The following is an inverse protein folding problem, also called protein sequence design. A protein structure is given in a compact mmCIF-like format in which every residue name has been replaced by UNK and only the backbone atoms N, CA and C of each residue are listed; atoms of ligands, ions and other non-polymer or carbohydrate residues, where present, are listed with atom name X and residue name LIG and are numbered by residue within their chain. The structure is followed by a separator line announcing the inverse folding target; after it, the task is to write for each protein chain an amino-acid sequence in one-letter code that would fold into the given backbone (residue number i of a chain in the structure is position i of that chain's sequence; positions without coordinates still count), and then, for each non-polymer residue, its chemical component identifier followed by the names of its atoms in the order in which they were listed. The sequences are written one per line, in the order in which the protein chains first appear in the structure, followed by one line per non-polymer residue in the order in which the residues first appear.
data_IF_351250184541
#
_entry.id   IF_351250184541
#
_cell.length_a   1.000
_cell.length_b   1.000
_cell.length_c   1.000
_cell.angle_alpha   90.00
_cell.angle_beta   90.00
_cell.angle_gamma   90.00
#
_symmetry.space_group_name_H-M   'P 1'
#
loop_
_entity.id
_entity.type
_entity.pdbx_description
1 polymer ?
#
# COMPACT_ATOMS: atom_id res chain seq x y z
N UNK A 1 54.00 39.18 23.63
CA UNK A 1 53.39 39.91 22.27
C UNK A 1 52.93 38.58 21.12
N UNK A 2 51.42 39.29 21.02
CA UNK A 2 50.64 38.15 20.10
C UNK A 2 51.33 37.76 18.72
N UNK A 3 51.43 36.53 18.79
CA UNK A 3 51.17 35.78 17.19
C UNK A 3 49.86 35.19 16.81
N UNK A 4 49.20 35.95 16.07
CA UNK A 4 47.91 35.95 15.50
C UNK A 4 47.92 34.81 14.25
N UNK A 5 48.14 33.68 13.91
CA UNK A 5 48.05 32.75 12.91
C UNK A 5 46.70 32.93 12.43
N UNK A 6 46.48 33.45 11.24
CA UNK A 6 46.07 33.74 10.22
C UNK A 6 45.64 32.30 9.62
N UNK A 7 43.85 31.99 9.96
CA UNK A 7 43.57 30.66 9.11
C UNK A 7 42.75 31.10 7.90
N UNK A 8 43.48 30.80 6.76
CA UNK A 8 42.62 31.11 5.91
C UNK A 8 41.81 30.49 4.99
N UNK A 9 40.89 30.37 4.61
CA UNK A 9 39.06 29.54 4.59
C UNK A 9 39.79 29.03 2.83
N UNK A 10 38.92 27.85 2.92
CA UNK A 10 39.51 27.71 1.34
C UNK A 10 37.78 27.49 1.11
N UNK A 11 37.67 28.13 -0.44
CA UNK A 11 36.26 28.35 -0.89
C UNK A 11 35.91 27.14 -0.87
N UNK A 12 34.11 26.93 -0.47
CA UNK A 12 33.48 26.02 -0.94
C UNK A 12 33.48 26.21 -1.98
N UNK A 13 33.65 24.79 -2.71
CA UNK A 13 33.03 24.88 -4.53
C UNK A 13 31.13 24.86 -3.72
N UNK A 14 30.60 25.39 -4.23
CA UNK A 14 29.20 24.83 -4.31
C UNK A 14 28.68 24.09 -5.45
N UNK A 15 28.68 23.12 -5.08
CA UNK A 15 27.74 21.87 -6.22
C UNK A 15 26.48 22.27 -6.95
N UNK A 16 26.20 22.45 -7.98
CA UNK A 16 25.06 23.35 -8.73
C UNK A 16 24.06 22.17 -8.09
N UNK A 17 23.15 22.22 -7.50
CA UNK A 17 22.02 21.25 -7.49
C UNK A 17 22.02 21.09 -8.82
N UNK A 18 21.86 19.67 -9.32
CA UNK A 18 21.48 19.62 -10.47
C UNK A 18 19.97 20.14 -11.00
N UNK A 19 19.08 20.67 -11.83
CA UNK A 19 17.73 21.01 -11.83
C UNK A 19 17.44 19.42 -13.17
N UNK A 20 17.11 18.32 -11.84
CA UNK A 20 16.68 17.09 -12.34
C UNK A 20 15.36 17.15 -13.37
N UNK A 21 15.32 17.05 -14.62
CA UNK A 21 14.20 16.68 -15.36
C UNK A 21 13.00 16.47 -14.70
N UNK A 22 11.59 17.14 -14.48
CA UNK A 22 10.99 16.55 -13.83
C UNK A 22 10.18 15.19 -13.94
N UNK A 23 9.87 14.73 -12.67
CA UNK A 23 9.89 13.53 -13.04
C UNK A 23 8.40 13.48 -14.06
N UNK A 24 8.44 12.38 -14.92
CA UNK A 24 7.69 11.60 -15.84
C UNK A 24 6.23 11.35 -15.25
N UNK A 25 5.25 12.16 -16.20
CA UNK A 25 3.68 12.00 -15.91
C UNK A 25 3.20 10.35 -16.79
N UNK A 26 2.81 9.59 -16.15
CA UNK A 26 2.57 8.61 -17.09
C UNK A 26 1.54 7.81 -16.48
N UNK A 27 0.43 7.12 -17.98
CA UNK A 27 -0.61 7.01 -17.85
C UNK A 27 -1.19 5.65 -18.40
N UNK A 28 -2.21 5.53 -18.80
CA UNK A 28 -2.41 3.75 -19.87
C UNK A 28 -1.53 3.54 -20.87
N UNK A 29 -1.08 2.11 -20.80
CA UNK A 29 -0.36 2.04 -22.18
C UNK A 29 1.49 2.58 -21.88
N UNK A 30 1.58 3.03 -20.70
CA UNK A 30 2.79 3.25 -20.47
C UNK A 30 3.71 2.33 -19.99
N UNK A 31 4.92 2.57 -20.03
CA UNK A 31 5.58 1.30 -19.13
C UNK A 31 6.07 2.05 -17.70
N UNK A 32 5.29 1.09 -16.31
CA UNK A 32 4.97 1.97 -15.48
C UNK A 32 6.04 0.97 -14.44
N UNK A 33 6.82 1.35 -13.34
CA UNK A 33 7.58 0.69 -12.24
C UNK A 33 8.72 -0.13 -12.82
N UNK A 34 8.89 -1.31 -12.65
CA UNK A 34 9.77 -2.29 -13.39
C UNK A 34 9.18 -2.80 -14.63
N UNK A 35 8.10 -2.50 -15.17
CA UNK A 35 7.35 -3.00 -15.86
C UNK A 35 6.20 -3.91 -16.36
N UNK A 36 5.90 -4.07 -14.92
CA UNK A 36 4.92 -5.41 -14.69
C UNK A 36 3.65 -4.54 -13.90
N UNK A 37 3.84 -3.41 -14.33
CA UNK A 37 2.65 -2.34 -13.59
C UNK A 37 2.11 -1.37 -14.79
N UNK A 38 0.55 -1.71 -14.86
CA UNK A 38 -0.04 -0.86 -15.57
C UNK A 38 -1.33 -0.05 -15.03
N UNK A 39 -2.17 0.82 -16.09
CA UNK A 39 -3.79 1.29 -15.03
C UNK A 39 -4.44 0.75 -16.17
N UNK A 40 -5.94 0.33 -15.83
CA UNK A 40 -7.08 0.46 -16.30
C UNK A 40 -7.42 1.14 -16.24
N UNK A 41 -8.61 1.93 -17.15
CA UNK A 41 -9.60 2.92 -16.69
C UNK A 41 -10.45 2.69 -16.91
N UNK A 42 -11.70 3.11 -16.68
CA UNK A 42 -13.04 2.70 -16.92
C UNK A 42 -13.61 1.03 -16.42
N UNK A 43 -12.83 1.00 -15.28
CA UNK A 43 -13.20 -0.12 -14.75
C UNK A 43 -14.86 -0.93 -14.37
N UNK A 44 -15.43 -0.12 -13.77
CA UNK A 44 -16.89 -0.24 -13.15
C UNK A 44 -17.91 0.48 -14.42
N UNK A 45 -18.52 -0.47 -14.63
CA UNK A 45 -19.89 0.14 -15.53
C UNK A 45 -20.61 1.34 -14.72
N UNK A 46 -21.32 1.96 -16.06
CA UNK A 46 -21.80 3.26 -15.50
C UNK A 46 -22.78 3.53 -14.90
N UNK A 47 -24.13 2.14 -14.36
CA UNK A 47 -24.90 1.87 -13.27
C UNK A 47 -23.81 1.57 -11.87
N UNK A 48 -22.45 0.93 -12.13
CA UNK A 48 -21.76 1.29 -10.46
C UNK A 48 -21.40 1.90 -10.56
N UNK A 49 -20.74 2.75 -11.09
CA UNK A 49 -19.80 3.72 -11.23
C UNK A 49 -20.48 5.37 -10.62
N UNK A 50 -21.63 5.64 -10.78
CA UNK A 50 -22.67 6.09 -10.75
C UNK A 50 -22.99 6.67 -9.27
N UNK A 51 -23.19 5.18 -8.59
CA UNK A 51 -23.49 4.96 -7.49
C UNK A 51 -22.21 4.88 -5.97
N UNK A 52 -21.21 4.28 -6.74
CA UNK A 52 -19.82 3.61 -6.23
C UNK A 52 -19.69 4.55 -5.21
N UNK A 53 -19.34 5.89 -5.01
CA UNK A 53 -18.72 6.69 -4.49
C UNK A 53 -19.51 6.70 -3.19
N UNK A 54 -20.77 7.42 -3.25
CA UNK A 54 -21.63 7.37 -2.23
C UNK A 54 -21.80 5.83 -1.17
N UNK A 55 -22.14 5.13 -2.14
CA UNK A 55 -21.97 3.43 -1.17
C UNK A 55 -21.09 2.82 -0.62
N UNK A 56 -20.03 2.66 -1.02
CA UNK A 56 -18.84 2.69 -0.02
C UNK A 56 -18.56 4.10 0.67
N UNK A 57 -18.98 5.18 0.69
CA UNK A 57 -18.56 6.42 1.94
C UNK A 57 -19.84 5.89 2.95
N UNK A 58 -20.81 5.02 2.90
CA UNK A 58 -22.13 4.64 3.84
C UNK A 58 -21.92 2.98 3.88
N UNK A 59 -21.50 2.18 3.14
CA UNK A 59 -21.60 0.97 3.79
C UNK A 59 -20.16 0.57 4.05
N UNK A 60 -18.86 1.22 3.88
CA UNK A 60 -18.11 1.04 4.63
C UNK A 60 -17.75 1.47 6.24
N UNK A 61 -17.71 0.28 6.89
CA UNK A 61 -16.76 1.00 8.22
C UNK A 61 -15.68 1.54 8.90
N UNK A 62 -16.23 3.05 8.67
CA UNK A 62 -14.56 3.27 8.49
C UNK A 62 -13.98 3.91 10.25
N UNK A 63 -13.09 3.66 10.04
CA UNK A 63 -12.11 3.66 11.44
C UNK A 63 -10.73 4.88 11.36
N UNK A 64 -10.58 5.48 12.39
CA UNK A 64 -9.46 6.12 13.09
C UNK A 64 -8.64 4.97 12.76
N UNK A 65 -7.45 5.06 12.21
CA UNK A 65 -6.10 4.74 12.50
C UNK A 65 -4.83 5.17 13.21
N UNK A 66 -3.88 4.65 14.21
CA UNK A 66 -2.73 5.31 14.86
C UNK A 66 -1.57 4.82 14.63
N UNK A 67 -0.83 5.60 14.00
CA UNK A 67 0.83 5.02 13.87
C UNK A 67 2.01 5.89 14.75
N UNK A 68 2.92 5.57 15.49
CA UNK A 68 3.87 6.28 15.66
C UNK A 68 3.61 7.24 17.11
N UNK A 69 2.36 7.06 17.19
CA UNK A 69 1.62 7.79 18.24
C UNK A 69 1.15 9.29 17.74
N UNK A 70 0.70 9.41 16.44
CA UNK A 70 0.14 10.47 15.80
C UNK A 70 -1.57 9.66 14.79
N UNK A 71 -2.40 9.98 14.98
CA UNK A 71 -3.50 9.98 13.72
C UNK A 71 -3.35 9.82 12.21
N UNK A 72 -3.04 8.81 11.78
CA UNK A 72 -3.22 8.59 10.57
C UNK A 72 -4.06 9.55 9.69
N UNK A 73 -3.75 10.34 8.51
CA UNK A 73 -4.30 11.27 8.23
C UNK A 73 -5.33 10.74 6.37
N UNK A 74 -6.15 9.80 7.14
CA UNK A 74 -6.96 9.19 6.37
C UNK A 74 -8.18 7.96 6.91
N UNK A 75 -9.24 8.36 7.09
CA UNK A 75 -9.82 7.03 7.47
C UNK A 75 -9.41 5.05 6.94
N UNK A 76 -9.90 4.52 7.37
CA UNK A 76 -9.42 3.33 6.88
C UNK A 76 -10.50 2.63 6.98
N UNK A 77 -10.56 1.18 5.97
CA UNK A 77 -11.12 -0.17 6.60
C UNK A 77 -10.49 -1.35 6.55
N UNK A 78 -10.75 -1.90 6.79
CA UNK A 78 -10.37 -3.78 6.02
C UNK A 78 -11.20 -4.63 5.51
N UNK A 79 -11.72 -5.26 4.81
CA UNK A 79 -12.47 -6.34 4.45
C UNK A 79 -12.06 -7.34 3.24
N UNK A 80 -12.48 -8.67 3.96
CA UNK A 80 -11.99 -9.40 3.34
C UNK A 80 -13.33 -10.81 3.03
N UNK A 81 -13.18 -11.90 2.67
CA UNK A 81 -13.82 -13.31 2.08
C UNK A 81 -13.99 -13.56 4.04
N UNK A 82 -14.87 -14.15 4.61
CA UNK A 82 -14.90 -14.96 5.41
C UNK A 82 -15.38 -16.35 4.55
N UNK A 83 -14.35 -17.47 4.61
CA UNK A 83 -14.70 -19.05 4.21
C UNK A 83 -15.46 -19.46 5.24
N UNK A 84 -16.00 -20.54 4.58
CA UNK A 84 -17.19 -21.47 5.11
C UNK A 84 -16.82 -21.97 6.39
N UNK A 85 -15.72 -21.87 6.93
CA UNK A 85 -15.07 -22.53 7.81
C UNK A 85 -14.81 -21.47 9.26
N UNK A 86 -15.32 -20.13 8.74
CA UNK A 86 -15.21 -18.87 9.92
C UNK A 86 -13.66 -18.77 9.84
N UNK A 87 -12.52 -19.04 9.04
CA UNK A 87 -11.28 -18.47 8.76
C UNK A 87 -11.52 -16.86 7.71
N UNK A 88 -10.27 -16.38 8.15
CA UNK A 88 -10.60 -14.45 7.62
C UNK A 88 -9.26 -15.13 7.14
N UNK A 89 -8.67 -13.98 5.58
CA UNK A 89 -7.08 -13.68 5.54
C UNK A 89 -6.49 -12.31 6.57
N UNK A 90 -5.58 -12.98 6.87
CA UNK A 90 -4.60 -12.26 7.46
C UNK A 90 -3.70 -11.45 5.99
N UNK A 91 -3.37 -9.83 6.10
CA UNK A 91 -2.52 -9.16 5.89
C UNK A 91 -1.74 -8.33 6.68
N UNK A 92 -0.63 -8.50 6.98
CA UNK A 92 0.27 -8.28 8.02
C UNK A 92 1.05 -6.99 7.69
N UNK A 93 1.26 -6.00 8.25
CA UNK A 93 2.00 -5.00 7.75
C UNK A 93 3.36 -4.28 9.32
N UNK A 94 3.88 -3.28 9.31
CA UNK A 94 4.52 -2.50 10.28
C UNK A 94 3.69 -1.58 10.56
N UNK A 95 2.58 -1.92 11.56
CA UNK A 95 1.63 -1.08 12.37
C UNK A 95 1.39 -1.25 14.03
N UNK A 96 0.47 -0.23 14.66
CA UNK A 96 0.39 -0.32 16.23
C UNK A 96 -0.54 -1.14 16.51
N UNK A 97 -1.71 -1.34 16.02
CA UNK A 97 -2.97 -2.37 15.81
C UNK A 97 -3.04 -2.02 14.34
N UNK A 98 -3.94 -3.06 13.64
CA UNK A 98 -4.44 -3.62 12.59
C UNK A 98 -6.41 -2.92 12.68
N UNK A 99 -7.40 -2.68 11.99
CA UNK A 99 -8.52 -2.51 11.70
C UNK A 99 -9.00 -4.03 11.91
N UNK A 100 -10.34 -4.20 12.23
CA UNK A 100 -10.96 -5.77 12.17
C UNK A 100 -11.24 -5.81 11.15
N UNK A 101 -11.42 -7.05 10.49
CA UNK A 101 -11.66 -7.53 9.52
C UNK A 101 -13.04 -7.68 9.09
N UNK A 102 -13.87 -7.10 8.05
CA UNK A 102 -15.29 -6.92 8.12
C UNK A 102 -15.35 -7.85 7.22
N UNK A 103 -16.59 -8.53 6.72
CA UNK A 103 -16.60 -9.48 5.16
C UNK A 103 -17.10 -7.69 4.39
N UNK A 104 -16.61 -8.29 3.16
CA UNK A 104 -16.72 -7.37 1.87
C UNK A 104 -18.42 -6.65 1.88
N UNK A 105 -18.64 -5.49 2.09
CA UNK A 105 -20.06 -5.08 2.07
C UNK A 105 -20.52 -5.06 0.53
N UNK A 106 -21.71 -4.85 -0.10
CA UNK A 106 -22.06 -5.33 -1.41
C UNK A 106 -21.14 -4.62 -3.19
N UNK A 107 -21.36 -3.17 -2.26
CA UNK A 107 -20.39 -2.74 -3.31
C UNK A 107 -18.58 -2.58 -3.45
N UNK A 108 -18.37 -3.06 -2.08
CA UNK A 108 -17.17 -3.40 -1.97
C UNK A 108 -16.48 -5.07 -3.07
N UNK A 109 -18.01 -5.80 -2.95
CA UNK A 109 -17.66 -7.24 -3.48
C UNK A 109 -18.15 -7.21 -5.18
N UNK A 110 -18.82 -6.35 -5.28
CA UNK A 110 -19.01 -5.77 -6.81
C UNK A 110 -17.82 -5.19 -7.93
N UNK A 111 -17.05 -4.51 -6.95
CA UNK A 111 -15.71 -4.11 -7.23
C UNK A 111 -14.43 -5.26 -7.34
N UNK A 112 -14.62 -6.30 -6.61
CA UNK A 112 -13.87 -7.21 -6.33
C UNK A 112 -13.64 -7.94 -7.41
N UNK A 113 -15.18 -8.45 -7.99
CA UNK A 113 -15.73 -8.96 -8.87
C UNK A 113 -14.77 -9.04 -9.85
N UNK A 114 -15.11 -7.47 -10.31
CA UNK A 114 -14.65 -6.54 -11.42
C UNK A 114 -12.85 -6.31 -11.62
N UNK A 115 -12.46 -6.40 -10.46
CA UNK A 115 -10.72 -6.80 -10.26
C UNK A 115 -10.41 -7.73 -10.64
N UNK A 116 -10.74 -9.30 -9.76
CA UNK A 116 -10.61 -9.92 -10.60
C UNK A 116 -10.20 -11.06 -11.33
N UNK A 117 -11.43 -10.38 -12.18
CA UNK A 117 -12.05 -10.54 -13.70
C UNK A 117 -10.69 -9.87 -14.60
N UNK A 118 -10.10 -8.66 -14.33
CA UNK A 118 -9.34 -8.07 -14.85
C UNK A 118 -8.05 -8.69 -14.74
N UNK A 119 -7.22 -8.95 -13.24
CA UNK A 119 -6.08 -9.70 -12.88
C UNK A 119 -6.13 -10.92 -13.41
N UNK A 120 -7.52 -12.18 -13.66
CA UNK A 120 -7.08 -13.57 -13.46
C UNK A 120 -6.64 -14.04 -12.68
N UNK A 121 -7.13 -13.41 -11.13
CA UNK A 121 -6.89 -14.36 -9.86
C UNK A 121 -8.19 -13.79 -8.91
N UNK A 122 -8.05 -14.31 -8.05
CA UNK A 122 -9.57 -14.23 -6.65
C UNK A 122 -8.45 -12.85 -6.00
N UNK A 123 -9.10 -12.24 -5.39
CA UNK A 123 -8.89 -11.22 -4.58
C UNK A 123 -9.60 -11.12 -3.07
N UNK A 124 -9.43 -11.71 -1.93
CA UNK A 124 -10.17 -12.32 -0.92
C UNK A 124 -9.95 -10.54 0.10
N UNK A 125 -8.95 -9.78 -0.12
CA UNK A 125 -8.67 -8.79 1.28
C UNK A 125 -8.83 -7.21 0.68
N UNK A 126 -9.12 -6.15 1.03
CA UNK A 126 -8.77 -5.23 0.77
C UNK A 126 -8.66 -3.91 2.24
N UNK A 127 -7.85 -3.35 1.77
CA UNK A 127 -7.58 -2.17 2.47
C UNK A 127 -7.94 -0.55 1.56
N UNK A 128 -9.10 -0.42 2.31
CA UNK A 128 -10.32 0.97 2.19
C UNK A 128 -9.57 2.34 3.14
N UNK A 129 -9.06 3.39 1.98
CA UNK A 129 -8.52 4.45 2.62
C UNK A 129 -9.76 5.64 1.63
N UNK A 130 -9.92 6.17 3.22
CA UNK A 130 -10.79 7.36 2.54
C UNK A 130 -9.91 8.53 3.08
N UNK A 131 -9.28 9.45 1.63
CA UNK A 131 -8.65 10.34 1.56
C UNK A 131 -10.06 11.55 1.49
N UNK A 132 -9.77 12.55 2.85
CA UNK A 132 -11.11 13.52 2.59
C UNK A 132 -10.40 14.80 2.10
N UNK A 133 -9.78 14.85 1.64
CA UNK A 133 -9.15 16.25 0.93
C UNK A 133 -7.58 16.01 0.43
N UNK A 134 -7.13 16.74 -0.30
CA UNK A 134 -5.75 17.13 -0.85
C UNK A 134 -4.29 17.18 0.27
N UNK A 135 -5.08 16.98 1.80
CA UNK A 135 -4.37 17.00 3.36
C UNK A 135 -4.06 15.42 3.23
N UNK A 136 -4.82 14.82 2.73
CA UNK A 136 -5.04 13.45 3.21
C UNK A 136 -3.66 12.49 2.55
N UNK A 137 -2.81 12.30 2.65
CA UNK A 137 -1.90 11.11 2.41
C UNK A 137 -1.12 9.65 2.83
N UNK A 138 -0.40 9.26 2.21
CA UNK A 138 0.63 8.13 2.67
C UNK A 138 2.04 8.36 2.07
N UNK A 139 2.68 8.34 2.88
CA UNK A 139 4.09 7.94 2.52
C UNK A 139 4.94 7.24 2.32
N UNK A 140 5.82 7.22 1.08
CA UNK A 140 6.41 6.53 0.30
C UNK A 140 6.48 5.48 0.97
N UNK A 141 6.22 3.89 0.72
CA UNK A 141 6.60 2.65 1.26
C UNK A 141 6.43 1.32 0.40
N UNK A 142 6.89 0.23 0.40
CA UNK A 142 6.40 -0.85 -0.32
C UNK A 142 5.29 -2.02 0.59
N UNK A 143 4.64 -1.99 0.14
CA UNK A 143 3.52 -3.32 0.63
C UNK A 143 4.17 -4.64 0.89
N UNK A 144 4.00 -5.13 1.98
CA UNK A 144 4.69 -6.63 2.23
C UNK A 144 3.80 -7.78 1.90
N UNK A 145 4.77 -8.44 1.74
CA UNK A 145 5.00 -9.53 0.17
C UNK A 145 4.68 -11.25 1.30
N UNK A 146 4.78 -11.01 2.89
CA UNK A 146 4.61 -11.98 3.41
C UNK A 146 3.48 -13.45 3.19
N UNK A 147 2.46 -12.46 3.18
CA UNK A 147 1.09 -12.68 3.28
C UNK A 147 0.40 -12.82 1.92
N UNK A 148 0.73 -11.77 0.74
CA UNK A 148 0.53 -11.94 -0.59
C UNK A 148 0.58 -13.26 -1.74
N UNK A 149 -0.49 -13.88 -2.00
CA UNK A 149 0.26 -14.60 -2.90
C UNK A 149 1.01 -14.64 -4.04
N UNK A 150 1.97 -15.43 -3.56
CA UNK A 150 3.28 -15.27 -4.70
C UNK A 150 2.32 -15.29 -6.90
N UNK A 151 3.00 -14.73 -7.03
CA UNK A 151 2.71 -14.47 -8.55
C UNK A 151 0.97 -13.78 -8.78
N UNK A 152 0.92 -12.97 -7.57
CA UNK A 152 -0.48 -12.47 -7.55
C UNK A 152 -0.21 -10.96 -7.61
N UNK A 153 -1.26 -9.96 -7.97
CA UNK A 153 -0.78 -8.65 -8.29
C UNK A 153 -1.47 -7.53 -6.87
N UNK A 154 -1.05 -6.50 -6.39
CA UNK A 154 -1.79 -6.03 -6.09
C UNK A 154 -2.12 -4.66 -6.45
N UNK A 155 -3.61 -4.86 -6.72
CA UNK A 155 -4.40 -3.63 -7.02
C UNK A 155 -5.13 -2.69 -6.01
N UNK A 156 -4.95 -1.44 -6.53
CA UNK A 156 -5.52 -0.16 -6.04
C UNK A 156 -6.77 0.09 -7.02
N UNK A 157 -7.53 0.36 -6.73
CA UNK A 157 -8.80 1.00 -7.15
C UNK A 157 -9.20 2.63 -6.86
N UNK A 158 -9.61 3.21 -7.74
CA UNK A 158 -9.94 4.61 -6.80
C UNK A 158 -11.52 5.29 -7.66
N UNK A 159 -11.92 5.84 -6.62
CA UNK A 159 -13.66 6.46 -6.59
C UNK A 159 -13.11 7.51 -6.36
N UNK A 160 -13.17 8.75 -6.93
CA UNK A 160 -13.49 9.95 -6.25
C UNK A 160 -12.88 10.85 -6.85
N UNK A 161 -12.41 11.92 -6.44
CA UNK A 161 -11.04 12.84 -6.69
C UNK A 161 -10.26 12.24 -7.29
N UNK A 162 -9.73 12.35 -8.49
CA UNK A 162 -8.23 11.95 -9.01
C UNK A 162 -6.80 13.08 -7.68
N UNK A 163 -6.32 11.65 -7.42
CA UNK A 163 -4.65 11.82 -6.89
C UNK A 163 -3.88 11.11 -7.63
N UNK A 164 -2.37 11.38 -7.48
CA UNK A 164 -0.94 10.80 -8.43
C UNK A 164 -0.44 10.08 -6.91
N UNK A 165 -0.53 9.06 -7.34
CA UNK A 165 0.44 7.80 -7.36
C UNK A 165 1.87 8.14 -7.72
N UNK A 166 2.62 8.09 -7.31
CA UNK A 166 4.49 8.86 -7.39
C UNK A 166 5.19 7.34 -6.78
N UNK A 167 5.94 6.87 -7.42
CA UNK A 167 6.71 5.77 -7.65
C UNK A 167 7.89 6.28 -7.48
N UNK A 168 8.84 5.67 -6.61
CA UNK A 168 10.33 6.35 -6.17
C UNK A 168 10.81 4.91 -6.04
N UNK A 169 12.30 4.73 -7.28
CA UNK A 169 13.08 3.63 -7.43
C UNK A 169 13.48 4.09 -5.85
N UNK A 170 13.74 2.28 -5.08
CA UNK A 170 14.48 2.49 -3.80
C UNK A 170 16.29 2.69 -4.05
N UNK A 171 17.06 3.28 -3.48
CA UNK A 171 18.19 3.96 -2.76
C UNK A 171 19.45 2.96 -3.92
N UNK A 172 19.30 1.89 -3.43
CA UNK A 172 19.90 1.04 -3.80
C UNK A 172 20.28 0.73 -5.01
N UNK A 173 19.02 1.03 -5.97
CA UNK A 173 19.19 0.70 -7.23
C UNK A 173 19.14 2.00 -8.10
N UNK A 174 19.43 2.87 -7.45
CA UNK A 174 19.34 4.54 -8.15
C UNK A 174 19.78 5.57 -6.94
N UNK A 175 21.23 6.00 -6.55
CA UNK A 175 21.79 7.01 -5.80
C UNK A 175 20.72 8.68 -6.53
N UNK A 176 20.48 8.63 -7.55
CA UNK A 176 19.78 9.65 -8.00
C UNK A 176 18.07 9.59 -7.66
N UNK A 177 17.12 10.72 -7.57
CA UNK A 177 15.88 10.46 -7.07
C UNK A 177 14.71 10.29 -8.18
N UNK A 178 15.03 9.31 -8.81
CA UNK A 178 13.87 8.76 -10.13
C UNK A 178 12.78 8.68 -9.37
N UNK A 179 12.10 9.24 -10.12
CA UNK A 179 10.45 9.08 -9.61
C UNK A 179 9.46 8.89 -10.95
N UNK A 180 8.30 8.29 -11.18
CA UNK A 180 7.13 8.16 -11.69
C UNK A 180 6.05 8.80 -11.50
N UNK A 181 5.31 9.77 -11.28
CA UNK A 181 3.88 10.38 -11.33
C UNK A 181 2.80 9.90 -12.48
N UNK A 182 1.74 8.98 -11.64
CA UNK A 182 0.72 8.35 -12.02
C UNK A 182 -0.28 8.71 -11.65
N UNK A 183 -1.21 9.93 -12.48
CA UNK A 183 -2.59 10.51 -12.14
C UNK A 183 -3.56 8.74 -12.27
N UNK A 184 -4.35 8.88 -11.00
CA UNK A 184 -5.60 7.74 -10.72
C UNK A 184 -7.02 8.42 -10.68
N UNK A 185 -7.34 8.53 -12.49
CA UNK A 185 -8.78 9.48 -12.38
C UNK A 185 -9.98 8.41 -11.65
N UNK A 186 -11.17 8.79 -11.27
CA UNK A 186 -12.00 8.19 -11.06
C UNK A 186 -12.41 7.03 -11.42
N UNK A 187 -12.73 5.78 -11.06
CA UNK A 187 -12.93 4.42 -11.83
C UNK A 187 -11.91 3.87 -12.67
N UNK A 188 -10.61 4.22 -12.16
CA UNK A 188 -9.33 3.75 -12.21
C UNK A 188 -8.82 2.84 -11.84
N UNK A 189 -8.47 1.79 -12.10
CA UNK A 189 -7.60 0.48 -11.24
C UNK A 189 -5.64 0.53 -12.41
N UNK A 190 -4.97 0.87 -10.78
CA UNK A 190 -3.97 0.62 -10.42
C UNK A 190 -3.23 -1.06 -10.28
N UNK A 191 -2.91 -1.33 -11.52
CA UNK A 191 -2.37 -2.76 -11.44
C UNK A 191 -0.89 -2.71 -11.20
N UNK A 192 -0.25 -3.03 -9.97
CA UNK A 192 0.92 -3.18 -9.96
C UNK A 192 1.38 -4.33 -8.95
N UNK A 193 2.45 -4.65 -10.48
CA UNK A 193 3.32 -6.18 -10.17
C UNK A 193 4.26 -6.28 -8.92
N UNK A 194 4.65 -7.63 -8.70
CA UNK A 194 5.57 -7.34 -7.26
C UNK A 194 6.70 -7.50 -7.51
N UNK A 195 7.68 -7.18 -8.91
CA UNK A 195 8.77 -6.74 -9.32
C UNK A 195 8.73 -4.97 -9.36
N UNK A 196 7.64 -4.49 -9.68
CA UNK A 196 7.43 -2.94 -9.42
C UNK A 196 7.47 -2.58 -7.71
N UNK A 197 6.68 -3.26 -6.85
CA UNK A 197 6.65 -3.30 -5.29
C UNK A 197 7.87 -4.00 -4.57
N UNK A 198 8.71 -4.40 -5.14
CA UNK A 198 10.41 -4.56 -4.60
C UNK A 198 11.28 -3.87 -5.26
N UNK A 199 11.20 -3.16 -6.27
CA UNK A 199 12.34 -2.28 -6.86
C UNK A 199 11.67 -0.82 -6.23
N UNK A 200 10.86 -0.29 -6.32
CA UNK A 200 10.24 0.78 -5.96
C UNK A 200 8.96 1.13 -4.87
N UNK A 201 9.26 1.89 -4.06
CA UNK A 201 8.57 2.94 -3.63
C UNK A 201 7.43 3.22 -3.54
N UNK A 202 6.30 3.43 -2.97
CA UNK A 202 4.74 4.45 -3.97
C UNK A 202 4.07 5.14 -2.87
N UNK A 203 4.04 6.29 -2.73
CA UNK A 203 2.22 6.75 -1.81
C UNK A 203 1.47 7.69 -2.88
N UNK A 204 1.36 8.92 -1.53
CA UNK A 204 0.03 9.64 -2.32
C UNK A 204 0.54 10.82 -1.82
N UNK A 205 0.93 12.15 -1.82
CA UNK A 205 1.12 13.05 -1.44
C UNK A 205 0.27 14.00 -0.91
N UNK A 206 0.70 14.79 -0.48
CA UNK A 206 -0.80 16.03 0.27
C UNK A 206 -0.15 16.94 -0.96
N UNK A 207 -1.27 17.59 -1.73
CA UNK A 207 -1.37 18.44 -2.30
C UNK A 207 -1.86 19.45 -2.24
N UNK A 208 -1.29 20.58 -1.59
CA UNK A 208 -1.62 22.35 -0.82
C UNK A 208 -1.83 23.07 -2.03
N UNK A 209 -1.77 22.58 -2.92
CA UNK A 209 -2.16 23.70 -4.62
C UNK A 209 -3.41 24.47 -3.79
N UNK A 210 -3.40 25.76 -4.47
CA UNK A 210 -4.95 26.46 -4.55
C UNK A 210 -5.99 25.95 -4.99
N UNK A 211 -7.16 25.56 -4.37
CA UNK A 211 -7.98 24.78 -5.06
C UNK A 211 -8.42 25.17 -7.15
N UNK A 212 -8.38 26.71 -6.88
CA UNK A 212 -8.14 27.40 -8.62
C UNK A 212 -7.08 27.10 -9.35
N UNK A 213 -6.10 26.64 -8.50
CA UNK A 213 -5.09 25.62 -9.73
C UNK A 213 -5.21 24.34 -9.77
N UNK A 214 -6.66 23.63 -9.23
CA UNK A 214 -6.63 21.63 -9.78
C UNK A 214 -7.60 22.08 -10.73
N UNK A 215 -7.89 21.08 -11.65
CA UNK A 215 -8.68 20.94 -12.85
C UNK A 215 -10.02 19.77 -11.73
N UNK A 216 -10.89 19.94 -12.73
CA UNK A 216 -11.95 19.45 -12.36
C UNK A 216 -12.52 17.78 -12.09
N UNK A 217 -10.95 17.26 -12.32
CA UNK A 217 -10.88 15.85 -12.35
C UNK A 217 -10.76 15.55 -10.79
N UNK A 218 -9.86 16.86 -10.05
CA UNK A 218 -9.27 16.72 -8.97
C UNK A 218 -9.62 17.14 -7.77
N UNK A 219 -10.71 17.93 -8.21
CA UNK A 219 -11.51 19.05 -7.56
C UNK A 219 -13.59 17.88 -7.48
N UNK A 220 -13.77 17.21 -8.02
CA UNK A 220 -14.79 15.80 -8.38
C UNK A 220 -15.05 15.58 -6.51
N UNK A 221 -15.96 14.77 -6.50
CA UNK A 221 -16.68 14.54 -5.03
C UNK A 221 -16.01 15.38 -3.99
N UNK A 222 -16.35 16.67 -4.25
CA UNK A 222 -15.82 17.47 -2.93
C UNK A 222 -13.92 17.51 -2.80
N UNK A 223 -13.35 16.82 -3.76
CA UNK A 223 -11.92 16.34 -3.40
C UNK A 223 -11.74 15.89 -2.87
N UNK A 224 -12.90 14.82 -2.29
CA UNK A 224 -12.44 13.69 -1.51
C UNK A 224 -12.10 11.92 -2.64
N UNK A 225 -11.01 11.14 -2.16
CA UNK A 225 -11.12 10.11 -2.97
C UNK A 225 -10.90 8.76 -2.11
N UNK A 226 -11.82 7.97 -2.20
CA UNK A 226 -11.81 6.35 -1.80
C UNK A 226 -10.84 5.72 -2.36
N UNK A 227 -10.07 4.80 -2.14
CA UNK A 227 -9.25 4.18 -2.77
C UNK A 227 -9.41 2.67 -2.21
N UNK A 228 -9.46 1.64 -2.80
CA UNK A 228 -9.25 -0.02 -2.13
C UNK A 228 -8.23 -0.32 -2.73
N UNK A 229 -7.20 -1.09 -1.83
CA UNK A 229 -6.09 -1.73 -2.68
C UNK A 229 -6.41 -3.29 -2.26
N UNK A 230 -6.90 -4.06 -2.63
CA UNK A 230 -7.39 -5.29 -3.21
C UNK A 230 -5.83 -6.17 -3.37
N UNK A 231 -5.89 -7.24 -2.30
CA UNK A 231 -4.28 -8.49 -2.56
C UNK A 231 -5.13 -9.84 -2.61
N UNK A 232 -4.79 -10.94 -3.29
CA UNK A 232 -5.07 -12.40 -2.86
C UNK A 232 -3.95 -12.38 -1.74
N UNK A 233 -4.43 -12.99 -0.49
CA UNK A 233 -3.87 -12.95 0.31
C UNK A 233 -3.55 -14.65 0.61
N UNK A 234 -2.55 -15.34 1.20
CA UNK A 234 -2.17 -16.46 1.07
C UNK A 234 -2.53 -17.26 3.03
N UNK A 235 -2.29 -16.26 3.78
CA UNK A 235 -1.91 -16.38 5.30
C UNK A 235 -3.71 -16.21 5.70
N UNK A 236 -3.97 -17.07 6.38
CA UNK A 236 -5.23 -16.87 7.10
C UNK A 236 -4.98 -16.99 8.73
N UNK A 237 -6.08 -16.57 9.53
CA UNK A 237 -6.39 -16.51 10.99
C UNK A 237 -7.66 -17.98 11.17
N UNK A 238 -7.56 -18.96 12.07
CA UNK A 238 -9.25 -19.55 12.43
C UNK A 238 -10.34 -18.67 13.06
N UNK A 239 -11.29 -19.46 12.68
CA UNK A 239 -12.30 -18.94 13.07
C UNK A 239 -12.32 -17.73 14.89
N UNK A 240 -11.85 -18.09 15.47
CA UNK A 240 -11.87 -17.60 16.83
C UNK A 240 -10.14 -16.84 16.81
N UNK A 241 -9.52 -16.61 15.90
CA UNK A 241 -8.29 -15.87 16.09
C UNK A 241 -7.04 -16.66 16.36
N UNK A 242 -7.20 -17.49 17.19
CA UNK A 242 -6.36 -18.14 18.04
C UNK A 242 -5.09 -18.92 17.48
N UNK A 243 -5.18 -19.24 15.62
CA UNK A 243 -4.02 -19.83 15.24
C UNK A 243 -4.33 -19.21 13.98
N UNK A 244 -2.65 -19.64 13.09
CA UNK A 244 -2.76 -19.09 12.21
C UNK A 244 -2.22 -20.31 10.83
N UNK A 245 -2.13 -19.84 10.07
CA UNK A 245 -1.77 -20.87 9.27
C UNK A 245 -1.59 -20.58 7.35
N UNK A 246 -0.69 -20.79 6.37
CA UNK A 246 -0.66 -20.24 5.36
C UNK A 246 0.62 -19.96 4.85
N UNK A 247 0.82 -19.55 3.73
CA UNK A 247 1.94 -19.38 2.69
C UNK A 247 3.03 -17.96 4.25
N UNK A 248 2.84 -17.32 4.87
CA UNK A 248 3.34 -16.67 5.50
C UNK A 248 3.59 -16.96 6.74
N UNK A 249 2.95 -17.91 7.31
CA UNK A 249 2.86 -18.50 8.88
C UNK A 249 4.05 -19.86 8.96
N UNK A 250 4.12 -19.91 10.04
CA UNK A 250 5.07 -21.00 10.20
C UNK A 250 4.50 -22.45 9.41
N UNK A 251 3.12 -22.84 9.86
CA UNK A 251 2.37 -24.23 9.51
C UNK A 251 1.96 -23.20 8.08
N UNK A 252 1.96 -24.59 7.15
CA UNK A 252 1.37 -23.66 5.74
C UNK A 252 -0.18 -23.98 5.12
N UNK A 253 -0.15 -25.29 6.36
CA UNK A 253 -1.83 -25.83 5.45
C UNK A 253 -2.53 -25.43 7.22
N UNK A 254 -3.77 -25.69 6.69
CA UNK A 254 -4.77 -25.62 8.51
C UNK A 254 -4.78 -27.00 9.09
N UNK A 255 -4.34 -28.01 8.75
CA UNK A 255 -3.64 -29.23 9.84
C UNK A 255 -2.76 -28.64 10.41
N UNK A 256 -1.72 -27.67 9.94
CA UNK A 256 -0.23 -27.69 10.01
C UNK A 256 -0.86 -26.03 11.23
N UNK A 257 -1.50 -25.81 11.04
CA UNK A 257 -2.20 -24.53 11.64
C UNK A 257 -1.44 -24.33 13.16
N UNK A 258 -0.99 -23.18 14.09
CA UNK A 258 0.04 -22.89 15.14
C UNK A 258 -0.98 -21.49 15.44
N UNK A 259 -0.63 -21.79 16.74
CA UNK A 259 -1.09 -20.54 17.85
C UNK A 259 -0.31 -19.59 17.62
N UNK A 260 -1.14 -17.93 17.52
CA UNK A 260 -0.58 -17.03 17.09
C UNK A 260 0.07 -16.65 18.28
N UNK A 261 1.31 -15.90 17.71
CA UNK A 261 1.94 -14.88 18.97
C UNK A 261 1.88 -13.43 18.97
N UNK A 262 1.32 -12.76 20.10
CA UNK A 262 1.74 -12.09 20.03
C UNK A 262 2.48 -11.22 21.34
N UNK A 263 2.78 -10.24 21.36
CA UNK A 263 3.35 -9.08 21.94
C UNK A 263 4.66 -9.76 22.61
N UNK A 264 4.98 -11.08 22.13
CA UNK A 264 6.50 -11.30 22.17
C UNK A 264 8.03 -10.54 21.57
N UNK A 265 8.32 -9.70 22.48
CA UNK A 265 9.16 -8.65 21.72
C UNK A 265 10.25 -9.05 20.54
N UNK A 266 10.85 -10.06 21.02
CA UNK A 266 12.00 -10.93 20.05
C UNK A 266 11.40 -11.35 18.55
N UNK A 267 10.12 -12.10 18.53
CA UNK A 267 9.46 -12.72 17.89
C UNK A 267 8.77 -11.14 16.73
N UNK A 268 8.24 -10.76 17.16
CA UNK A 268 8.15 -9.19 17.07
C UNK A 268 9.11 -8.07 16.21
N UNK A 269 10.36 -8.29 16.82
CA UNK A 269 11.54 -8.04 15.88
C UNK A 269 11.95 -8.38 14.97
N UNK A 270 12.53 -9.84 14.75
CA UNK A 270 12.98 -10.75 13.65
C UNK A 270 11.22 -10.13 12.38
N UNK A 271 10.10 -10.11 12.79
CA UNK A 271 9.36 -9.84 11.69
C UNK A 271 9.75 -8.21 11.04
N UNK A 272 9.53 -7.52 11.97
CA UNK A 272 9.77 -5.76 11.74
C UNK A 272 11.06 -5.52 10.75
N UNK A 273 12.10 -6.35 11.09
CA UNK A 273 13.60 -6.56 10.90
C UNK A 273 13.59 -6.76 9.42
N UNK A 274 12.70 -7.99 9.39
CA UNK A 274 12.28 -8.82 7.61
C UNK A 274 11.38 -7.72 6.84
N UNK A 275 10.68 -7.34 7.60
CA UNK A 275 9.70 -5.83 7.00
C UNK A 275 10.64 -4.73 6.33
N UNK A 276 11.78 -4.67 7.61
CA UNK A 276 12.80 -3.44 7.10
C UNK A 276 13.87 -3.69 5.77
N UNK A 277 13.62 -5.12 5.62
CA UNK A 277 14.97 -5.39 4.04
C UNK A 277 13.90 -5.39 3.35
N UNK A 278 12.70 -5.98 3.14
CA UNK A 278 12.09 -5.64 2.34
C UNK A 278 11.72 -4.19 1.52
N UNK A 279 11.58 -3.32 2.31
CA UNK A 279 11.87 -1.62 2.27
C UNK A 279 12.92 -1.48 1.69
N UNK A 280 14.23 -1.95 2.18
CA UNK A 280 15.28 -1.11 1.76
C UNK A 280 16.25 -2.18 0.59
N UNK A 281 16.07 -3.07 0.68
CA UNK A 281 16.58 -3.96 -0.52
C UNK A 281 15.69 -4.36 -1.60
N UNK A 282 16.57 -4.03 -2.73
CA UNK A 282 15.85 -4.37 -4.43
C UNK A 282 16.08 -5.95 -4.97
N UNK A 283 17.41 -6.36 -4.20
CA UNK A 283 17.02 -7.52 -4.34
C UNK A 283 16.79 -8.84 -3.15
N UNK A 284 15.59 -7.65 -2.51
CA UNK A 284 15.14 -9.10 -1.56
C UNK A 284 14.69 -10.31 -2.21
N UNK A 285 15.41 -10.97 -0.89
CA UNK A 285 15.19 -12.50 -1.39
C UNK A 285 14.01 -13.10 -0.43
N UNK A 286 12.59 -13.69 -0.64
CA UNK A 286 11.50 -13.83 -0.18
C UNK A 286 11.52 -15.28 0.87
N UNK A 287 12.26 -15.98 -0.07
CA UNK A 287 12.66 -17.48 0.42
C UNK A 287 13.09 -17.55 1.69
N UNK A 288 14.31 -16.78 2.01
CA UNK A 288 15.47 -16.54 2.81
C UNK A 288 14.83 -15.82 4.04
N UNK A 289 13.96 -14.72 3.44
CA UNK A 289 13.37 -13.50 4.90
C UNK A 289 11.85 -14.28 5.30
N UNK A 290 11.22 -14.65 4.71
CA UNK A 290 10.22 -14.90 4.98
C UNK A 290 9.67 -16.50 5.19
N UNK A 291 10.73 -17.31 3.91
CA UNK A 291 9.91 -18.50 3.56
C UNK A 291 10.03 -19.62 5.27
N UNK A 292 10.62 -19.04 5.78
CA UNK A 292 10.47 -20.16 7.48
C UNK A 292 8.84 -19.57 8.06
N UNK A 293 7.91 -18.50 7.31
CA UNK A 293 6.96 -18.07 8.18
C UNK A 293 7.50 -17.45 9.36
N UNK A 294 6.70 -16.74 9.91
CA UNK A 294 5.70 -16.08 11.14
C UNK A 294 4.76 -16.37 11.87
N UNK A 295 4.53 -16.61 12.81
CA UNK A 295 3.16 -16.82 13.64
C UNK A 295 3.09 -15.64 14.26
N UNK A 296 3.57 -14.31 14.23
CA UNK A 296 3.25 -13.04 14.66
C UNK A 296 2.44 -12.75 14.24
N UNK A 297 1.14 -12.11 14.54
CA UNK A 297 -0.17 -10.91 14.61
C UNK A 297 -0.01 -9.16 15.14
N UNK A 298 0.15 -9.73 16.33
CA UNK A 298 -0.17 -7.97 16.90
C UNK A 298 1.52 -7.83 17.42
N UNK A 299 2.48 -6.67 17.08
CA UNK A 299 3.30 -5.94 17.31
C UNK A 299 3.32 -4.94 18.54
N UNK A 300 3.64 -5.43 19.10
CA UNK A 300 4.38 -4.90 20.60
C UNK A 300 5.60 -4.41 21.03
N UNK A 301 6.07 -3.40 20.58
CA UNK A 301 7.56 -3.26 21.06
C UNK A 301 7.77 -2.24 22.19
#
# INVERSE_FOLDING_TARGET
MQNTTLNASKPRTTIPRGSGSPSPILGAGDKIGSGDTYIVENLLADDLVDIAFENLKREVHWHTMFHRGGEVPRLVAVEGVIENDGSIPLYRHPADESPPLHPFTPTVSLIAQAVSKVVNHPVNHVLIQHYRSGNDYISEHSDKTIDVVRGSNIVNVSIGAQRVMFLRRKKDLSPTKYAQRIPLPHNSMFVMGLNTNREWLHGIHRDNRPVKTKSDVETAFGGERISLTFRHIGTYLMNDSSSIYGQGAVGKTREEARPVINGIPEESQKLIDAFGKENHESLFDWDDAYGQGFDVVNYTV
#
